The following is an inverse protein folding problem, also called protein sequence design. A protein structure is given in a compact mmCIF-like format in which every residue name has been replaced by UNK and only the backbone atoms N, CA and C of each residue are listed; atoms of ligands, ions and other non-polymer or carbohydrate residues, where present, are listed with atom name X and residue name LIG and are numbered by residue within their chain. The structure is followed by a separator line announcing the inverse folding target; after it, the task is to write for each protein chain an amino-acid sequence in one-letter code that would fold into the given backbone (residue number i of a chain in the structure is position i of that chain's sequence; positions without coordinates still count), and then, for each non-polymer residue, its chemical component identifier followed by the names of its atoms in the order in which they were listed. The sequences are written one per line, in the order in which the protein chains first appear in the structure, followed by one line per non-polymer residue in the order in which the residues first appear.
data_IF_486718465421
#
_entry.id   IF_486718465421
#
_cell.length_a   1.000
_cell.length_b   1.000
_cell.length_c   1.000
_cell.angle_alpha   90.00
_cell.angle_beta   90.00
_cell.angle_gamma   90.00
#
_symmetry.space_group_name_H-M   'P 1'
#
loop_
_entity.id
_entity.type
_entity.pdbx_description
1 polymer ?
#
# COMPACT_ATOMS: atom_id res chain seq x y z
N UNK A 1 -19.35 -15.45 -10.80
CA UNK A 1 -18.06 -15.63 -9.98
C UNK A 1 -16.86 -14.87 -10.56
N UNK A 2 -16.04 -13.95 -9.47
CA UNK A 2 -15.33 -12.54 -10.55
C UNK A 2 -14.24 -14.08 -10.58
N UNK A 3 -13.47 -13.92 -11.77
CA UNK A 3 -12.15 -15.06 -12.25
C UNK A 3 -11.56 -13.74 -11.87
N UNK A 4 -10.49 -14.27 -10.74
CA UNK A 4 -9.49 -13.84 -10.58
C UNK A 4 -8.15 -14.72 -11.45
N UNK A 5 -8.27 -15.02 -12.58
CA UNK A 5 -7.16 -15.60 -13.15
C UNK A 5 -6.63 -14.67 -13.89
N UNK A 6 -5.54 -14.96 -14.65
CA UNK A 6 -4.42 -14.21 -14.93
C UNK A 6 -5.07 -13.34 -16.18
N UNK A 7 -4.16 -12.39 -17.23
CA UNK A 7 -4.82 -12.07 -18.31
C UNK A 7 -5.19 -13.03 -19.28
N UNK A 8 -6.74 -13.21 -19.36
CA UNK A 8 -7.42 -13.62 -20.34
C UNK A 8 -7.17 -13.07 -22.07
N UNK A 9 -6.28 -12.70 -22.87
CA UNK A 9 -6.30 -12.33 -23.57
C UNK A 9 -7.25 -11.82 -24.65
N UNK A 10 -8.14 -12.85 -24.85
CA UNK A 10 -9.91 -12.76 -25.53
C UNK A 10 -10.89 -12.32 -24.58
N UNK A 11 -10.86 -12.00 -23.58
CA UNK A 11 -11.62 -11.37 -22.70
C UNK A 11 -11.96 -9.79 -22.88
N UNK A 12 -13.23 -8.79 -23.45
CA UNK A 12 -13.19 -7.99 -23.89
C UNK A 12 -12.37 -6.30 -22.51
N UNK A 13 -11.91 -5.88 -23.26
CA UNK A 13 -11.46 -4.57 -21.99
C UNK A 13 -12.69 -3.95 -21.44
N UNK A 14 -12.80 -3.31 -20.49
CA UNK A 14 -14.13 -2.84 -20.10
C UNK A 14 -13.82 -1.40 -20.12
N UNK A 15 -15.23 -0.70 -20.52
CA UNK A 15 -14.94 0.73 -21.21
C UNK A 15 -15.44 1.15 -19.83
N UNK A 16 -14.19 1.99 -18.97
CA UNK A 16 -14.33 2.66 -17.92
C UNK A 16 -13.43 4.03 -17.82
N UNK A 17 -14.55 5.19 -17.11
CA UNK A 17 -13.88 5.90 -17.25
C UNK A 17 -12.67 6.32 -16.46
N UNK A 18 -11.63 7.13 -16.87
CA UNK A 18 -10.56 7.53 -15.96
C UNK A 18 -10.78 7.49 -14.63
N UNK A 19 -12.04 8.84 -14.42
CA UNK A 19 -12.40 9.08 -13.01
C UNK A 19 -13.05 7.59 -12.27
N UNK A 20 -14.16 6.93 -12.67
CA UNK A 20 -14.00 5.95 -12.14
C UNK A 20 -12.87 4.70 -11.50
N UNK A 21 -12.18 4.83 -12.60
CA UNK A 21 -10.75 3.92 -12.05
C UNK A 21 -9.59 4.67 -10.74
N UNK A 22 -9.79 5.92 -10.92
CA UNK A 22 -9.41 7.07 -9.72
C UNK A 22 -10.36 6.55 -8.31
N UNK A 23 -11.14 6.80 -8.73
CA UNK A 23 -12.41 6.33 -7.63
C UNK A 23 -12.16 5.14 -6.59
N UNK A 24 -12.14 4.07 -7.84
CA UNK A 24 -11.88 2.55 -7.32
C UNK A 24 -10.59 3.03 -6.66
N UNK A 25 -9.80 3.14 -7.62
CA UNK A 25 -8.42 3.19 -6.77
C UNK A 25 -8.05 3.50 -5.25
N UNK A 26 -8.93 4.97 -5.41
CA UNK A 26 -8.58 5.44 -4.07
C UNK A 26 -9.32 4.80 -3.09
N UNK A 27 -10.82 3.95 -3.78
CA UNK A 27 -11.47 3.20 -2.30
C UNK A 27 -10.83 1.71 -1.99
N UNK A 28 -10.05 0.80 -2.88
CA UNK A 28 -9.26 0.28 -3.23
C UNK A 28 -8.16 -0.02 -2.41
N UNK A 29 -7.82 0.86 -2.28
CA UNK A 29 -6.23 1.31 -1.32
C UNK A 29 -6.80 1.49 -0.15
N UNK A 30 -7.27 2.42 0.27
CA UNK A 30 -8.19 2.63 1.64
C UNK A 30 -8.30 1.26 2.27
N UNK A 31 -9.14 0.08 1.93
CA UNK A 31 -9.16 -0.89 2.56
C UNK A 31 -7.96 -1.26 2.36
N UNK A 32 -7.26 -1.18 1.10
CA UNK A 32 -6.24 -2.25 1.46
C UNK A 32 -5.19 -1.95 2.75
N UNK A 33 -5.19 -0.37 3.12
CA UNK A 33 -4.28 0.02 4.28
C UNK A 33 -4.74 -0.36 5.40
N UNK A 34 -6.45 -0.31 5.40
CA UNK A 34 -7.60 -0.90 6.77
C UNK A 34 -7.00 -2.22 6.86
N UNK A 35 -7.09 -3.22 5.85
CA UNK A 35 -6.89 -4.35 6.43
C UNK A 35 -5.03 -4.95 6.62
N UNK A 36 -3.82 -4.06 5.98
CA UNK A 36 -2.55 -4.04 6.02
C UNK A 36 -2.64 -3.65 7.34
N UNK A 37 -3.16 -2.36 8.39
CA UNK A 37 -3.26 -2.22 9.28
C UNK A 37 -3.77 -2.83 10.76
N UNK A 38 -4.88 -3.77 10.38
CA UNK A 38 -5.29 -4.81 11.20
C UNK A 38 -4.37 -5.75 11.32
N UNK A 39 -3.94 -6.49 9.89
CA UNK A 39 -3.00 -7.45 10.47
C UNK A 39 -2.03 -7.21 10.77
N UNK A 40 -0.89 -5.94 10.81
CA UNK A 40 -0.15 -5.37 11.54
C UNK A 40 -0.52 -5.18 13.02
N UNK A 41 -1.66 -4.93 13.22
CA UNK A 41 -1.54 -5.07 14.71
C UNK A 41 -2.17 -6.07 15.69
N UNK A 42 -2.15 -7.19 14.78
CA UNK A 42 -2.59 -8.52 15.36
C UNK A 42 -1.12 -8.98 15.59
N UNK A 43 0.00 -8.77 14.18
CA UNK A 43 1.34 -9.26 14.65
C UNK A 43 2.01 -8.67 15.80
N UNK A 44 1.65 -7.31 16.16
CA UNK A 44 2.28 -6.60 16.83
C UNK A 44 1.92 -6.88 18.10
N UNK A 45 0.55 -7.94 18.45
CA UNK A 45 0.13 -7.64 19.27
C UNK A 45 0.71 -9.74 19.80
N UNK A 46 1.00 -10.01 19.05
CA UNK A 46 2.06 -11.62 19.37
C UNK A 46 3.49 -11.38 19.81
N UNK A 47 3.94 -10.21 18.59
CA UNK A 47 5.63 -9.88 18.65
C UNK A 47 5.95 -9.05 19.54
N UNK A 48 5.23 -8.52 19.99
CA UNK A 48 4.97 -7.04 21.18
C UNK A 48 5.99 -6.24 20.34
N UNK A 49 6.20 -6.16 19.10
CA UNK A 49 6.55 -4.84 18.04
C UNK A 49 5.88 -3.54 18.24
N UNK A 50 6.68 -2.70 18.55
CA UNK A 50 6.57 -1.06 18.54
C UNK A 50 5.64 -0.67 17.68
N UNK A 51 4.67 0.29 17.09
CA UNK A 51 4.88 1.01 15.84
C UNK A 51 6.08 1.35 15.20
N UNK A 52 6.41 1.55 13.53
CA UNK A 52 6.88 2.40 12.92
C UNK A 52 6.03 3.75 12.63
N UNK A 53 7.08 4.73 12.79
CA UNK A 53 7.16 5.65 13.05
C UNK A 53 7.70 6.41 11.35
N UNK A 54 8.46 5.72 10.66
CA UNK A 54 8.91 6.21 9.79
C UNK A 54 7.83 7.15 8.88
N UNK A 55 7.02 6.54 8.45
CA UNK A 55 6.12 7.40 7.28
C UNK A 55 5.38 8.56 8.16
N UNK A 56 5.60 8.69 9.27
CA UNK A 56 5.11 9.58 9.77
C UNK A 56 6.21 10.75 9.27
N UNK A 57 7.14 10.88 9.67
CA UNK A 57 8.21 11.44 9.60
C UNK A 57 8.97 11.73 7.95
N UNK A 58 8.67 10.64 7.02
CA UNK A 58 8.79 10.88 5.62
C UNK A 58 7.55 12.30 5.09
N UNK A 59 6.22 11.93 6.09
CA UNK A 59 5.21 12.96 5.79
C UNK A 59 5.37 14.11 6.35
N UNK A 60 6.08 13.81 7.63
CA UNK A 60 6.36 15.80 8.13
C UNK A 60 7.12 16.04 7.67
N UNK A 61 8.90 15.82 6.76
CA UNK A 61 9.65 16.06 5.92
C UNK A 61 8.98 16.61 4.40
N UNK A 62 8.23 16.20 3.74
CA UNK A 62 7.42 16.04 2.49
C UNK A 62 6.66 17.64 2.64
N UNK A 63 6.00 17.95 4.20
CA UNK A 63 5.21 18.81 3.73
C UNK A 63 5.36 20.04 5.28
N UNK A 64 7.41 20.01 5.00
CA UNK A 64 8.01 20.78 5.54
C UNK A 64 7.38 20.69 7.36
N UNK A 65 7.18 19.99 8.03
CA UNK A 65 6.87 20.03 9.50
C UNK A 65 7.49 19.31 10.24
N UNK A 66 8.04 19.99 11.61
CA UNK A 66 8.58 19.66 12.37
C UNK A 66 8.01 19.37 14.09
N UNK A 67 7.08 18.23 13.87
CA UNK A 67 6.72 17.32 14.76
C UNK A 67 7.80 17.55 15.90
N UNK A 68 7.25 17.36 17.36
CA UNK A 68 8.30 17.15 18.37
C UNK A 68 8.29 15.30 18.31
N UNK A 69 9.48 14.73 18.20
CA UNK A 69 8.77 12.91 19.25
C UNK A 69 8.80 13.16 20.30
N UNK A 70 8.17 14.14 21.61
CA UNK A 70 6.91 13.56 22.51
C UNK A 70 5.59 13.62 21.84
N UNK A 71 5.45 14.23 20.75
CA UNK A 71 3.84 14.89 20.46
C UNK A 71 3.75 14.01 19.66
N UNK A 72 2.85 12.16 20.42
CA UNK A 72 3.06 11.20 19.48
C UNK A 72 1.55 10.94 19.10
N UNK A 73 0.39 11.65 19.45
CA UNK A 73 -0.41 12.11 18.99
C UNK A 73 -0.65 12.40 17.28
N UNK A 74 0.62 13.82 17.07
CA UNK A 74 0.54 14.48 16.17
C UNK A 74 1.20 13.08 15.11
N UNK A 75 2.22 12.77 15.55
CA UNK A 75 2.98 11.45 15.01
C UNK A 75 1.97 10.15 14.32
N UNK A 76 1.12 10.05 15.20
CA UNK A 76 0.27 8.96 14.76
C UNK A 76 -0.65 9.43 13.83
N UNK A 77 -1.29 10.59 13.64
CA UNK A 77 -2.09 11.21 12.83
C UNK A 77 -1.47 10.97 11.62
N UNK A 78 -0.12 11.91 11.59
CA UNK A 78 0.91 11.74 10.51
C UNK A 78 1.09 10.26 9.64
N UNK A 79 1.21 9.57 10.55
CA UNK A 79 1.53 7.94 9.97
C UNK A 79 0.45 7.81 9.49
N UNK A 80 -1.09 7.49 9.70
CA UNK A 80 -2.09 7.34 9.28
C UNK A 80 -1.97 7.70 7.71
N UNK A 81 -2.42 9.54 7.69
CA UNK A 81 -2.38 10.36 6.60
C UNK A 81 -1.87 9.82 5.71
N UNK A 82 0.07 9.44 5.95
CA UNK A 82 0.86 8.94 5.12
C UNK A 82 0.48 7.44 4.58
N UNK A 83 0.11 6.65 5.30
CA UNK A 83 -0.04 5.56 4.64
C UNK A 83 -1.60 5.97 3.98
N UNK A 84 -2.69 6.16 4.29
CA UNK A 84 -3.67 5.75 3.53
C UNK A 84 -3.51 7.17 2.65
N UNK A 85 -2.72 8.04 2.68
CA UNK A 85 -2.55 8.70 0.96
C UNK A 85 -1.72 8.37 0.06
N UNK A 86 -0.79 7.40 0.49
CA UNK A 86 -0.16 6.82 0.20
C UNK A 86 -0.99 5.42 -0.86
N UNK A 87 -1.43 4.87 0.00
CA UNK A 87 -2.15 3.24 -0.19
C UNK A 87 -3.07 4.02 -1.61
N UNK A 88 -3.92 4.95 -1.32
CA UNK A 88 -4.93 5.35 -2.59
C UNK A 88 -4.53 5.50 -3.26
N UNK A 89 -3.57 6.64 -3.39
CA UNK A 89 -2.53 7.16 -4.55
C UNK A 89 -1.95 5.63 -5.22
N UNK A 90 -1.24 4.80 -4.46
CA UNK A 90 -0.90 3.71 -5.28
C UNK A 90 -1.91 2.86 -5.96
N UNK A 91 -3.01 2.46 -5.27
CA UNK A 91 -3.87 1.73 -5.76
C UNK A 91 -4.43 2.19 -7.05
N UNK A 92 -4.00 3.30 -7.38
CA UNK A 92 -4.90 4.14 -8.63
C UNK A 92 -3.82 2.80 -9.89
N UNK A 93 -2.51 2.54 -9.35
CA UNK A 93 -1.91 2.26 -10.43
C UNK A 93 -2.58 0.29 -10.88
N UNK A 94 -2.27 -0.25 -9.62
CA UNK A 94 -3.90 -1.27 -9.39
C UNK A 94 -5.10 -1.57 -10.03
N UNK A 95 -5.49 -0.66 -10.27
CA UNK A 95 -7.06 -0.54 -10.47
C UNK A 95 -7.05 -0.30 -11.92
N UNK A 96 -5.69 0.41 -12.60
CA UNK A 96 -5.31 0.75 -14.05
C UNK A 96 -4.75 -0.90 -14.63
N UNK A 97 -3.56 -1.67 -13.62
CA UNK A 97 -3.52 -2.88 -14.08
C UNK A 97 -4.98 -3.91 -15.01
N UNK A 98 -5.62 -3.42 -13.54
CA UNK A 98 -6.99 -4.74 -13.61
C UNK A 98 -7.32 -4.45 -14.75
N UNK A 99 -8.02 -2.79 -15.44
CA UNK A 99 -8.68 -2.43 -16.33
C UNK A 99 -7.83 -2.94 -17.69
N UNK A 100 -6.65 -2.91 -17.81
CA UNK A 100 -5.47 -3.43 -18.78
C UNK A 100 -5.38 -5.19 -18.91
N UNK A 101 -6.45 -5.59 -17.31
CA UNK A 101 -6.12 -7.33 -17.66
C UNK A 101 -5.10 -8.02 -16.92
N UNK A 102 -4.27 -7.17 -16.46
CA UNK A 102 -3.10 -7.42 -15.47
C UNK A 102 -3.83 -8.28 -14.21
N UNK A 103 -4.53 -8.90 -14.03
CA UNK A 103 -5.11 -9.54 -12.82
C UNK A 103 -4.51 -10.34 -12.33
N UNK A 104 -5.16 -10.62 -10.69
CA UNK A 104 -4.87 -12.30 -10.26
C UNK A 104 -3.58 -11.98 -9.21
N UNK A 105 -3.47 -13.26 -8.53
CA UNK A 105 -2.64 -13.21 -7.82
C UNK A 105 -0.79 -12.98 -7.84
N UNK A 106 -0.77 -13.19 -9.41
CA UNK A 106 0.68 -12.69 -9.90
C UNK A 106 0.81 -11.26 -10.05
N UNK A 107 -0.12 -10.54 -10.34
CA UNK A 107 -0.52 -9.01 -10.55
C UNK A 107 -0.43 -8.43 -8.84
N UNK A 108 -0.82 -8.93 -8.12
CA UNK A 108 -0.98 -8.66 -6.78
C UNK A 108 0.83 -8.84 -6.05
N UNK A 109 1.63 -9.64 -6.83
CA UNK A 109 2.39 -10.04 -6.36
C UNK A 109 3.89 -9.18 -6.43
N UNK A 110 3.32 -8.74 -8.20
CA UNK A 110 4.07 -7.72 -8.74
C UNK A 110 3.32 -6.15 -7.88
N UNK A 111 2.78 -5.87 -7.40
CA UNK A 111 1.83 -4.67 -7.05
C UNK A 111 2.64 -4.75 -5.70
N UNK A 112 2.25 -5.73 -4.80
CA UNK A 112 3.87 -5.54 -3.60
C UNK A 112 4.90 -5.03 -4.01
N UNK A 113 5.53 -5.29 -4.55
CA UNK A 113 6.99 -4.71 -5.35
C UNK A 113 6.69 -3.13 -5.59
N UNK A 114 5.61 -3.04 -6.24
CA UNK A 114 5.70 -1.57 -6.46
C UNK A 114 5.51 -0.70 -5.25
N UNK A 115 4.38 -1.26 -4.49
CA UNK A 115 4.36 -0.75 -3.20
C UNK A 115 5.53 -0.54 -2.26
N UNK A 116 6.27 -1.27 -2.09
CA UNK A 116 7.54 -0.96 -1.47
C UNK A 116 8.41 -0.42 -2.17
N UNK A 117 8.64 -0.13 -3.75
CA UNK A 117 9.18 0.80 -4.02
C UNK A 117 8.50 2.47 -3.79
N UNK A 118 7.60 2.48 -3.94
CA UNK A 118 6.88 3.51 -3.25
C UNK A 118 7.52 4.47 -2.30
N UNK A 119 7.16 3.42 -1.20
CA UNK A 119 7.72 3.15 0.05
C UNK A 119 9.18 3.75 0.27
N UNK A 120 10.05 2.93 -0.26
CA UNK A 120 11.31 3.13 -0.08
C UNK A 120 12.01 4.27 -0.91
N UNK A 121 11.75 4.52 -2.13
CA UNK A 121 11.54 5.96 -2.85
C UNK A 121 11.03 7.53 -2.12
N UNK A 122 10.42 7.00 -1.31
CA UNK A 122 9.92 8.67 -0.40
C UNK A 122 10.94 8.91 0.69
N UNK A 123 10.72 7.64 1.96
CA UNK A 123 11.58 7.09 3.18
C UNK A 123 12.89 7.42 2.79
N UNK A 124 13.73 7.14 1.89
CA UNK A 124 15.13 7.24 1.81
C UNK A 124 15.52 8.76 1.15
N UNK A 125 14.31 9.36 0.25
CA UNK A 125 14.46 10.63 -0.39
C UNK A 125 14.06 11.91 0.42
N UNK A 126 13.52 11.61 1.32
CA UNK A 126 13.72 12.19 2.80
C UNK A 126 14.29 12.00 3.99
N UNK A 127 15.38 11.16 3.63
CA UNK A 127 16.11 10.87 4.81
C UNK A 127 15.76 10.44 5.76
N UNK A 128 14.46 9.77 6.37
CA UNK A 128 13.86 9.36 6.97
C UNK A 128 13.74 7.82 6.90
N UNK A 129 14.41 6.56 6.23
CA UNK A 129 14.38 5.26 5.92
C UNK A 129 16.02 5.47 5.89
N UNK A 130 16.06 3.46 5.69
CA UNK A 130 17.43 3.37 5.35
C UNK A 130 17.22 2.08 4.18
N UNK A 131 18.30 1.67 3.49
CA UNK A 131 17.73 0.89 2.14
C UNK A 131 17.63 -0.62 2.87
N UNK A 132 16.23 -0.97 2.18
CA UNK A 132 15.73 -2.33 3.13
C UNK A 132 16.99 -3.65 3.43
N UNK A 133 17.75 -3.83 2.20
CA UNK A 133 19.06 -4.65 2.49
C UNK A 133 20.13 -4.38 3.62
N UNK A 134 19.62 -3.34 4.57
CA UNK A 134 20.36 -2.97 6.03
C UNK A 134 19.69 -2.84 7.01
N UNK A 135 18.45 -3.12 6.55
CA UNK A 135 17.65 -3.57 7.94
C UNK A 135 18.16 -5.47 8.44
N UNK A 136 17.38 -5.53 10.02
CA UNK A 136 16.96 -7.02 10.07
C UNK A 136 16.47 -7.67 9.77
N UNK A 137 16.53 -9.00 9.17
CA UNK A 137 15.75 -9.76 8.47
C UNK A 137 14.41 -9.97 8.60
N UNK A 138 13.98 -9.98 9.84
CA UNK A 138 12.56 -10.04 10.40
C UNK A 138 12.01 -8.79 10.14
N UNK A 139 12.50 -7.50 10.07
CA UNK A 139 11.87 -6.57 9.86
C UNK A 139 11.35 -6.63 8.29
N UNK A 140 12.17 -7.04 7.17
CA UNK A 140 12.39 -7.53 5.60
C UNK A 140 11.01 -8.34 5.66
N UNK A 141 11.02 -9.22 6.05
CA UNK A 141 10.02 -10.09 6.22
C UNK A 141 8.71 -9.21 7.06
N UNK A 142 7.94 -9.04 7.77
CA UNK A 142 7.21 -7.92 8.00
C UNK A 142 6.67 -7.26 7.25
N UNK A 143 7.67 -6.56 6.95
CA UNK A 143 7.28 -5.13 5.82
C UNK A 143 6.63 -5.69 4.54
N UNK A 144 7.25 -6.81 3.85
CA UNK A 144 6.71 -7.67 2.50
C UNK A 144 5.73 -8.26 3.03
N UNK A 145 5.35 -9.11 4.36
CA UNK A 145 4.17 -9.21 4.62
C UNK A 145 3.12 -8.63 4.39
N UNK A 146 3.25 -7.34 4.98
CA UNK A 146 1.75 -6.35 5.42
C UNK A 146 1.37 -5.52 3.90
N UNK A 147 2.60 -5.34 3.41
CA UNK A 147 2.38 -4.73 1.97
C UNK A 147 2.17 -6.06 1.06
N UNK A 148 1.96 -6.86 1.46
CA UNK A 148 1.50 -8.70 0.43
C UNK A 148 0.24 -8.50 0.85
N UNK A 149 0.03 -8.15 2.15
CA UNK A 149 -1.77 -7.90 2.49
C UNK A 149 -2.38 -6.59 1.86
N UNK A 150 -1.72 -5.68 1.75
CA UNK A 150 -2.14 -4.34 1.12
C UNK A 150 -2.18 -4.75 -0.04
N UNK A 151 -1.72 -5.13 -0.69
CA UNK A 151 -1.76 -5.61 -2.57
C UNK A 151 -2.47 -6.11 -2.75
N UNK A 152 -2.97 -7.95 -1.86
CA UNK A 152 -4.20 -8.47 -2.26
C UNK A 152 -4.95 -8.37 -1.71
N UNK A 153 -5.73 -7.43 -1.15
CA UNK A 153 -7.20 -6.92 -0.61
C UNK A 153 -7.14 -6.05 -1.74
N UNK A 154 -6.39 -4.41 -2.03
CA UNK A 154 -5.85 -3.89 -2.72
C UNK A 154 -6.80 -4.63 -4.53
N UNK A 155 -5.40 -5.21 -4.71
CA UNK A 155 -5.98 -6.56 -5.94
C UNK A 155 -7.37 -6.82 -5.93
N UNK A 156 -7.84 -7.72 -5.23
CA UNK A 156 -9.28 -8.47 -4.74
C UNK A 156 -9.85 -7.55 -5.37
N UNK A 157 -10.16 -6.35 -5.04
CA UNK A 157 -11.49 -5.05 -5.01
C UNK A 157 -10.87 -4.65 -6.09
N UNK A 158 -9.97 -4.39 -6.82
CA UNK A 158 -9.34 -3.81 -8.02
C UNK A 158 -9.84 -4.38 -9.18
N UNK A 159 -9.85 -6.04 -8.79
CA UNK A 159 -10.48 -6.59 -10.09
C UNK A 159 -11.90 -7.40 -10.01
N UNK A 160 -12.03 -7.27 -8.61
CA UNK A 160 -14.03 -7.17 -8.70
C UNK A 160 -14.79 -6.20 -9.39
N UNK A 161 -14.44 -4.79 -8.49
CA UNK A 161 -15.01 -3.78 -9.36
C UNK A 161 -14.79 -3.21 -10.41
N UNK A 162 -13.67 -3.92 -11.73
CA UNK A 162 -13.61 -4.03 -12.89
C UNK A 162 -14.37 -4.43 -14.06
N UNK A 163 -14.83 -5.71 -12.99
CA UNK A 163 -15.39 -6.58 -14.06
C UNK A 163 -16.27 -6.65 -15.06
#
# INVERSE_FOLDING_TARGET
MSSRRTTIPSRPRPIISAGSLVVYGVGAGIAGVAAMTISEKVEQFFTNRPNSFVPAWTLARLLSLTPRPSDTDQLIKLNWAMHYGQGALAAIIRVWMSANGVRGPFADFMFTGMRLLVDQTLENWMGTGALPWTWPVNEQVIDILHKGVFAFVTGWLADWWIQ
#
